data_IF_471902047452
#
_entry.id   IF_471902047452
#
_cell.length_a   1.000
_cell.length_b   1.000
_cell.length_c   1.000
_cell.angle_alpha   90.00
_cell.angle_beta   90.00
_cell.angle_gamma   90.00
#
_symmetry.space_group_name_H-M   'P 1'
#
loop_
_entity.id
_entity.type
_entity.pdbx_description
1 polymer ?
#
# COMPACT_ATOMS: atom_id res chain seq x y z
N UNK A 1 -24.04 22.96 8.14
CA UNK A 1 -23.32 23.62 6.43
C UNK A 1 -21.95 23.95 6.70
N UNK A 2 -21.72 22.86 5.37
CA UNK A 2 -19.88 23.27 5.03
C UNK A 2 -19.72 24.16 4.18
N UNK A 3 -19.10 24.94 4.50
CA UNK A 3 -18.65 26.04 3.70
C UNK A 3 -18.07 26.31 2.88
N UNK A 4 -18.32 26.92 1.87
CA UNK A 4 -17.83 26.36 0.16
C UNK A 4 -16.29 27.01 0.79
N UNK A 5 -14.92 26.24 0.55
CA UNK A 5 -13.68 26.48 1.20
C UNK A 5 -13.16 26.70 -0.41
N UNK A 6 -13.32 26.62 -1.58
CA UNK A 6 -12.85 26.41 -3.02
C UNK A 6 -12.32 28.42 -3.16
N UNK A 7 -12.36 29.42 -2.62
CA UNK A 7 -11.79 30.53 -2.63
C UNK A 7 -10.40 30.53 -1.99
N UNK A 8 -10.24 29.30 -1.14
CA UNK A 8 -9.11 29.38 -0.59
C UNK A 8 -8.04 28.69 -1.16
N UNK A 9 -8.07 28.00 -2.47
CA UNK A 9 -7.30 26.89 -2.86
C UNK A 9 -6.61 28.00 -4.12
N UNK A 10 -5.61 27.29 -3.88
CA UNK A 10 -4.41 27.52 -5.19
C UNK A 10 -4.54 27.46 -6.24
N UNK A 11 -3.89 28.25 -6.94
CA UNK A 11 -4.06 28.25 -8.75
C UNK A 11 -3.88 26.61 -8.97
N UNK A 12 -3.06 25.81 -8.66
CA UNK A 12 -2.76 24.77 -8.48
C UNK A 12 -3.71 23.69 -8.32
N UNK A 13 -4.33 23.93 -7.38
CA UNK A 13 -5.40 23.13 -6.39
C UNK A 13 -6.61 23.26 -7.26
N UNK A 14 -6.98 24.93 -7.77
CA UNK A 14 -7.75 24.69 -8.85
C UNK A 14 -7.96 24.28 -10.39
N UNK A 15 -6.61 23.71 -10.65
CA UNK A 15 -6.26 23.24 -11.92
C UNK A 15 -5.98 22.06 -12.02
N UNK A 16 -6.42 20.76 -10.76
CA UNK A 16 -6.32 19.90 -10.51
C UNK A 16 -7.46 18.95 -11.17
N UNK A 17 -7.10 18.30 -12.43
CA UNK A 17 -7.87 17.51 -13.03
C UNK A 17 -7.67 15.79 -12.39
N UNK A 18 -9.15 15.02 -12.41
CA UNK A 18 -9.38 13.97 -12.05
C UNK A 18 -8.43 12.77 -12.67
N UNK A 19 -7.68 12.01 -12.27
CA UNK A 19 -6.82 10.98 -12.87
C UNK A 19 -8.06 10.20 -14.07
N UNK A 20 -7.61 10.59 -15.19
CA UNK A 20 -8.45 9.77 -16.33
C UNK A 20 -8.54 7.76 -15.95
N UNK A 21 -7.30 7.39 -15.88
CA UNK A 21 -6.88 6.22 -15.20
C UNK A 21 -7.82 5.99 -14.27
N UNK A 22 -8.19 7.02 -13.50
CA UNK A 22 -9.64 6.23 -11.96
C UNK A 22 -10.08 6.24 -12.65
N UNK A 23 -10.63 7.22 -13.69
CA UNK A 23 -12.37 6.92 -14.46
C UNK A 23 -12.62 6.31 -14.98
N UNK A 24 -11.10 5.53 -15.47
CA UNK A 24 -11.56 4.43 -16.46
C UNK A 24 -11.77 2.94 -15.91
N UNK A 25 -10.89 3.02 -14.32
CA UNK A 25 -10.67 1.76 -13.56
C UNK A 25 -12.51 2.04 -12.94
N UNK A 26 -13.11 2.90 -13.06
CA UNK A 26 -14.42 2.33 -12.27
C UNK A 26 -15.27 1.57 -13.56
N UNK A 27 -15.22 1.70 -14.71
CA UNK A 27 -16.27 1.06 -15.73
C UNK A 27 -15.38 -0.24 -15.96
N UNK A 28 -14.43 -0.70 -15.38
CA UNK A 28 -13.61 -2.16 -15.76
C UNK A 28 -14.09 -3.02 -14.62
N UNK A 29 -14.80 -2.42 -13.39
CA UNK A 29 -15.27 -2.80 -12.02
C UNK A 29 -17.26 -3.75 -12.29
N UNK A 30 -17.14 -3.09 -13.70
CA UNK A 30 -18.43 -4.06 -14.26
C UNK A 30 -18.74 -5.43 -14.23
N UNK A 31 -19.65 -6.37 -14.30
CA UNK A 31 -19.11 -7.64 -14.51
C UNK A 31 -18.94 -8.09 -15.82
N UNK A 32 -20.04 -7.27 -16.40
CA UNK A 32 -19.65 -7.70 -18.09
C UNK A 32 -18.70 -7.01 -18.80
N UNK A 33 -17.83 -6.37 -18.20
CA UNK A 33 -16.34 -5.84 -19.08
C UNK A 33 -15.04 -6.55 -18.60
N UNK A 34 -14.63 -7.54 -19.12
CA UNK A 34 -13.19 -8.18 -19.71
C UNK A 34 -12.33 -6.66 -19.86
N UNK A 35 -11.19 -6.94 -18.75
CA UNK A 35 -10.50 -5.55 -18.76
C UNK A 35 -9.28 -6.02 -18.99
N UNK A 36 -8.38 -5.41 -20.47
CA UNK A 36 -6.82 -6.17 -20.22
C UNK A 36 -6.16 -4.47 -19.80
N UNK A 37 -6.60 -3.56 -19.22
CA UNK A 37 -6.71 -2.22 -18.54
C UNK A 37 -6.40 -1.99 -17.41
N UNK A 38 -5.02 -1.58 -16.72
CA UNK A 38 -4.49 -1.29 -15.72
C UNK A 38 -3.94 -2.28 -14.53
N UNK A 39 -2.97 -3.17 -15.29
CA UNK A 39 -2.52 -4.56 -14.24
C UNK A 39 -2.73 -4.77 -13.20
N UNK A 40 -3.99 -5.05 -12.86
CA UNK A 40 -4.52 -5.60 -11.72
C UNK A 40 -4.64 -6.97 -11.16
N UNK A 41 -3.59 -7.12 -10.32
CA UNK A 41 -3.58 -8.66 -9.96
C UNK A 41 -5.16 -9.33 -10.07
N UNK A 42 -5.15 -10.90 -10.44
CA UNK A 42 -6.45 -11.71 -10.39
C UNK A 42 -6.48 -11.47 -8.62
N UNK A 43 -7.76 -11.50 -8.47
CA UNK A 43 -8.02 -11.96 -6.73
C UNK A 43 -8.20 -13.04 -6.38
N UNK A 44 -7.57 -14.15 -7.06
CA UNK A 44 -7.76 -15.50 -6.82
C UNK A 44 -5.99 -16.23 -6.38
N UNK A 45 -5.01 -15.11 -6.69
CA UNK A 45 -3.67 -14.90 -6.90
C UNK A 45 -3.60 -14.82 -5.00
N UNK A 46 -4.29 -13.93 -4.36
CA UNK A 46 -4.37 -13.48 -3.26
C UNK A 46 -4.17 -14.42 -2.47
N UNK A 47 -2.85 -14.29 -0.95
CA UNK A 47 -2.83 -15.75 -0.04
C UNK A 47 -4.28 -14.63 0.95
N UNK A 48 -5.40 -14.96 0.95
CA UNK A 48 -6.21 -14.00 1.94
C UNK A 48 -6.41 -14.82 3.17
N UNK A 49 -6.08 -16.59 2.98
CA UNK A 49 -6.65 -17.72 4.23
C UNK A 49 -4.74 -16.75 5.36
N UNK A 50 -4.15 -16.84 4.61
CA UNK A 50 -2.76 -17.10 4.77
C UNK A 50 -2.57 -16.25 5.73
N UNK A 51 -3.27 -14.53 4.55
CA UNK A 51 -2.59 -13.22 5.89
C UNK A 51 -3.86 -13.03 6.92
N UNK A 52 -5.01 -13.85 6.54
CA UNK A 52 -5.95 -13.77 8.10
C UNK A 52 -4.96 -14.51 9.19
N UNK A 53 -4.51 -16.00 9.00
CA UNK A 53 -4.18 -16.68 10.08
C UNK A 53 -3.01 -15.49 10.32
N UNK A 54 -1.80 -14.86 9.86
CA UNK A 54 -0.86 -14.30 10.33
C UNK A 54 -1.33 -13.26 10.90
N UNK A 55 -2.46 -12.09 10.73
CA UNK A 55 -2.73 -11.01 11.08
C UNK A 55 -3.41 -11.48 12.30
N UNK A 56 -3.81 -13.12 12.39
CA UNK A 56 -4.56 -13.00 13.87
C UNK A 56 -3.62 -13.36 14.87
N UNK A 57 -2.74 -14.19 14.04
CA UNK A 57 -1.58 -14.62 15.26
C UNK A 57 -0.89 -12.75 15.73
N UNK A 58 -0.26 -12.26 14.75
CA UNK A 58 0.13 -11.05 14.94
C UNK A 58 -0.53 -9.72 16.35
N UNK A 59 -1.99 -10.21 15.84
CA UNK A 59 -2.66 -9.41 17.43
C UNK A 59 -2.49 -9.86 18.18
N UNK A 60 -2.33 -11.28 18.38
CA UNK A 60 -2.44 -12.12 19.75
C UNK A 60 -1.58 -12.16 20.33
N UNK A 61 -0.05 -12.15 19.69
CA UNK A 61 0.77 -12.26 20.41
C UNK A 61 1.88 -10.84 20.84
N UNK A 62 1.39 -9.79 19.83
CA UNK A 62 1.83 -8.41 20.01
C UNK A 62 1.07 -7.17 19.11
N UNK A 63 0.05 -7.57 19.75
CA UNK A 63 -0.97 -6.64 19.34
C UNK A 63 -0.57 -5.07 19.35
N UNK A 64 0.05 -5.09 21.04
CA UNK A 64 0.03 -3.51 21.68
C UNK A 64 0.97 -3.18 20.55
N UNK A 65 2.23 -3.63 20.27
CA UNK A 65 3.26 -3.27 19.38
C UNK A 65 2.48 -3.27 18.09
N UNK A 66 1.96 -3.98 17.57
CA UNK A 66 1.56 -3.92 16.36
C UNK A 66 0.17 -2.72 16.04
N UNK A 67 -0.50 -2.05 16.90
CA UNK A 67 -1.22 -1.11 16.71
C UNK A 67 -0.35 0.35 17.54
N UNK A 68 0.03 -0.14 17.71
CA UNK A 68 1.31 1.46 18.02
C UNK A 68 2.04 2.20 17.06
N UNK A 69 2.66 3.30 16.84
CA UNK A 69 3.34 3.65 16.09
C UNK A 69 4.68 3.37 16.15
N UNK A 70 4.98 3.42 14.79
CA UNK A 70 6.41 2.50 15.07
C UNK A 70 7.35 3.49 14.67
N UNK A 71 8.50 2.99 14.71
CA UNK A 71 9.85 4.19 13.60
C UNK A 71 9.54 4.02 12.43
N UNK A 72 10.18 5.51 11.98
CA UNK A 72 9.82 5.94 11.14
C UNK A 72 10.42 5.60 9.79
N UNK A 73 11.52 4.67 10.20
CA UNK A 73 12.38 3.24 8.98
C UNK A 73 11.47 2.92 8.71
N UNK A 74 10.61 2.13 9.78
CA UNK A 74 9.84 0.53 9.26
C UNK A 74 10.37 -0.34 10.48
N UNK A 75 9.91 -1.28 11.02
CA UNK A 75 10.27 -2.08 11.91
C UNK A 75 11.26 -3.05 11.52
N UNK A 76 12.66 -3.29 12.60
CA UNK A 76 13.96 -3.57 11.95
C UNK A 76 13.49 -4.73 12.06
N UNK A 77 12.70 -5.96 12.54
CA UNK A 77 13.16 -7.35 12.10
C UNK A 77 12.19 -7.61 10.83
N UNK A 78 11.51 -6.65 10.21
CA UNK A 78 10.91 -6.30 9.22
C UNK A 78 11.53 -5.58 8.12
N UNK A 79 12.69 -5.24 8.35
CA UNK A 79 14.08 -4.93 7.07
C UNK A 79 14.62 -5.50 7.33
N UNK A 80 15.17 -6.33 8.54
CA UNK A 80 16.07 -7.44 8.35
C UNK A 80 15.78 -9.00 7.37
N UNK A 81 13.99 -8.71 7.36
CA UNK A 81 13.98 -9.95 6.22
C UNK A 81 13.67 -9.19 4.82
N UNK A 82 13.44 -7.87 4.88
CA UNK A 82 13.46 -7.54 3.12
C UNK A 82 14.70 -7.32 2.84
N UNK A 83 16.11 -7.43 3.54
CA UNK A 83 17.70 -7.20 3.52
C UNK A 83 17.80 -8.61 3.26
N UNK A 84 17.26 -9.85 3.55
CA UNK A 84 17.81 -10.84 3.44
C UNK A 84 17.23 -11.50 1.68
N UNK A 85 16.05 -11.08 1.73
CA UNK A 85 15.28 -11.19 0.20
C UNK A 85 16.24 -10.68 -0.47
N UNK A 86 16.30 -9.71 -0.39
CA UNK A 86 16.67 -8.37 -1.65
C UNK A 86 18.46 -9.15 -1.60
N UNK A 87 19.17 -9.83 -0.60
CA UNK A 87 20.22 -10.44 -0.41
C UNK A 87 20.62 -11.75 -1.37
N UNK A 88 19.94 -12.28 -1.69
CA UNK A 88 19.62 -13.37 -2.38
C UNK A 88 20.03 -13.00 -4.23
N UNK A 89 19.39 -11.86 -4.34
CA UNK A 89 19.98 -11.53 -5.89
C UNK A 89 21.23 -9.93 -5.88
N UNK A 90 21.21 -9.71 -4.66
CA UNK A 90 22.58 -8.28 -4.59
C UNK A 90 23.31 -8.94 -3.38
N UNK A 91 23.89 -8.84 -2.95
CA UNK A 91 25.31 -9.11 -1.86
C UNK A 91 25.15 -7.29 -1.21
N UNK A 92 25.59 -7.40 -0.01
CA UNK A 92 25.67 -6.28 0.67
C UNK A 92 24.24 -5.56 0.96
N UNK A 93 23.04 -5.58 0.84
CA UNK A 93 22.31 -4.96 1.16
C UNK A 93 21.72 -4.78 2.66
N UNK A 94 21.68 -4.17 3.41
CA UNK A 94 21.32 -4.09 4.90
C UNK A 94 20.07 -3.49 5.56
N UNK A 95 19.59 -3.99 6.55
CA UNK A 95 18.63 -2.95 6.93
C UNK A 95 18.53 -1.68 7.31
N UNK A 96 19.70 -1.07 7.38
CA UNK A 96 19.90 1.03 7.13
C UNK A 96 19.64 0.75 5.42
N UNK A 97 19.35 0.40 4.88
CA UNK A 97 19.49 0.37 3.12
C UNK A 97 17.87 0.40 2.91
N UNK A 98 16.84 0.34 3.77
CA UNK A 98 15.80 0.08 3.83
C UNK A 98 14.92 0.86 4.47
N UNK A 99 13.58 1.79 3.68
CA UNK A 99 12.43 2.10 4.41
C UNK A 99 11.55 1.65 4.37
N UNK A 100 10.54 1.52 4.94
CA UNK A 100 9.32 0.84 4.52
C UNK A 100 8.12 2.54 4.08
N UNK A 101 7.84 2.06 3.56
CA UNK A 101 6.35 3.02 3.10
C UNK A 101 5.10 2.15 2.68
N UNK A 102 4.03 3.15 3.17
CA UNK A 102 2.41 2.41 2.35
C UNK A 102 2.70 2.41 1.05
N UNK A 103 3.48 2.26 0.84
CA UNK A 103 2.90 1.96 -1.28
C UNK A 103 4.30 2.98 -1.44
N UNK A 104 3.97 2.73 -3.24
CA UNK A 104 4.45 3.68 -3.99
C UNK A 104 3.78 4.77 -4.59
#
# INVERSE_FOLDING_TARGET
>A
MIKDLTQFYSKNALNMKRSEIRELLKVTRRPEIISFAGGLPGPETFPVKELEDISCQVLREKGGLALQYGPTEGELPFREEIAKWLGREKAGIKPENILVTAGS
#
